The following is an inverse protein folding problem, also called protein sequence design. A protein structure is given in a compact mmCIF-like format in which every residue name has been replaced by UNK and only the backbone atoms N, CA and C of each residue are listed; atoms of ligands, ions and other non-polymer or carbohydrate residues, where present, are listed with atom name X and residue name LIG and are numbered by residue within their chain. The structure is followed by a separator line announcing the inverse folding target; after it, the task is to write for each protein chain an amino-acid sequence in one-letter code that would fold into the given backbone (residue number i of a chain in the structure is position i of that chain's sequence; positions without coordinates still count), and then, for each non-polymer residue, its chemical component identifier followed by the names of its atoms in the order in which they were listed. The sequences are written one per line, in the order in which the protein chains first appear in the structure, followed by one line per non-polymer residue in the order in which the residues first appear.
data_IF_157436759508
#
_entry.id   IF_157436759508
#
_cell.length_a   1.000
_cell.length_b   1.000
_cell.length_c   1.000
_cell.angle_alpha   90.00
_cell.angle_beta   90.00
_cell.angle_gamma   90.00
#
_symmetry.space_group_name_H-M   'P 1'
#
loop_
_entity.id
_entity.type
_entity.pdbx_description
1 polymer ?
#
# COMPACT_ATOMS: atom_id res chain seq x y z
N UNK A 1 1.08 4.37 -31.03
CA UNK A 1 1.09 5.45 -29.74
C UNK A 1 -0.43 5.17 -29.58
N UNK A 2 -0.58 5.10 -28.57
CA UNK A 2 -1.80 5.44 -27.61
C UNK A 2 -2.48 6.56 -27.64
N UNK A 3 -3.70 7.14 -28.09
CA UNK A 3 -4.44 8.28 -27.82
C UNK A 3 -4.70 8.54 -25.84
N UNK A 4 -4.33 9.82 -25.90
CA UNK A 4 -4.78 10.34 -24.80
C UNK A 4 -5.74 9.92 -24.06
N UNK A 5 -7.34 9.64 -24.50
CA UNK A 5 -8.12 9.25 -24.15
C UNK A 5 -8.35 7.79 -23.87
N UNK A 6 -7.64 7.04 -24.51
CA UNK A 6 -7.26 5.63 -24.23
C UNK A 6 -5.99 5.25 -23.23
N UNK A 7 -5.45 6.01 -22.58
CA UNK A 7 -4.03 5.86 -21.92
C UNK A 7 -4.80 5.33 -20.51
N UNK A 8 -5.72 5.54 -20.43
CA UNK A 8 -6.17 4.59 -18.70
C UNK A 8 -6.42 3.49 -18.68
N UNK A 9 -7.32 3.16 -20.42
CA UNK A 9 -7.39 1.61 -20.54
C UNK A 9 -6.70 0.61 -20.79
N UNK A 10 -5.65 1.24 -21.86
CA UNK A 10 -4.53 0.73 -22.26
C UNK A 10 -3.28 0.69 -21.03
N UNK A 11 -3.42 1.15 -20.18
CA UNK A 11 -2.12 1.31 -18.92
C UNK A 11 -2.69 0.15 -18.10
N UNK A 12 -4.21 -0.39 -18.21
CA UNK A 12 -5.36 -0.97 -17.06
C UNK A 12 -5.32 -2.15 -18.22
N UNK A 13 -4.51 -2.56 -18.80
CA UNK A 13 -4.68 -4.18 -19.65
C UNK A 13 -6.33 -4.27 -19.98
N UNK A 14 -7.23 -3.30 -20.12
CA UNK A 14 -8.77 -3.12 -20.11
C UNK A 14 -9.40 -3.56 -19.15
N UNK A 15 -8.72 -4.03 -17.96
CA UNK A 15 -9.56 -3.97 -16.72
C UNK A 15 -9.94 -2.79 -15.67
N UNK A 16 -9.92 -1.60 -16.51
CA UNK A 16 -10.66 -0.16 -15.97
C UNK A 16 -11.63 0.06 -15.18
N UNK A 17 -12.72 -0.76 -16.51
CA UNK A 17 -13.70 -0.88 -16.22
C UNK A 17 -14.28 -2.15 -14.86
N UNK A 18 -13.80 -3.01 -14.91
CA UNK A 18 -13.96 -4.20 -13.56
C UNK A 18 -13.47 -3.41 -12.57
N UNK A 19 -12.89 -2.46 -12.37
CA UNK A 19 -12.30 -1.60 -10.98
C UNK A 19 -13.52 -0.82 -10.63
N UNK A 20 -14.30 -0.29 -11.44
CA UNK A 20 -15.47 0.61 -11.25
C UNK A 20 -16.60 -0.50 -11.40
N UNK A 21 -16.83 -1.59 -11.48
CA UNK A 21 -18.59 -2.19 -11.45
C UNK A 21 -18.84 -1.91 -10.36
N UNK A 22 -19.97 -1.46 -10.76
CA UNK A 22 -21.32 -1.40 -9.66
C UNK A 22 -21.40 -2.03 -8.72
N UNK A 23 -21.13 -1.69 -7.41
CA UNK A 23 -21.29 -2.71 -6.34
C UNK A 23 -20.31 -3.89 -5.79
N UNK A 24 -19.13 -3.46 -6.68
CA UNK A 24 -18.06 -3.88 -6.30
C UNK A 24 -17.80 -2.81 -5.01
N UNK A 25 -17.16 -3.93 -4.00
CA UNK A 25 -16.16 -2.98 -2.82
C UNK A 25 -14.88 -3.28 -2.99
N UNK A 26 -13.84 -2.32 -2.84
CA UNK A 26 -12.40 -2.39 -2.56
C UNK A 26 -11.90 -1.84 -1.42
N UNK A 27 -10.78 -2.93 -0.67
CA UNK A 27 -10.45 -2.85 -0.06
C UNK A 27 -8.51 -3.29 -0.33
N UNK A 28 -7.50 -2.10 0.26
CA UNK A 28 -6.48 -2.60 0.01
C UNK A 28 -5.58 -1.88 0.85
N UNK A 29 -4.22 -2.96 1.49
CA UNK A 29 -3.71 -3.24 2.34
C UNK A 29 -2.46 -3.35 1.78
N UNK A 30 -1.12 -2.87 2.46
CA UNK A 30 -0.09 -3.09 2.39
C UNK A 30 1.22 -2.80 2.99
N UNK A 31 2.35 -3.73 2.46
CA UNK A 31 3.64 -3.53 3.34
C UNK A 31 4.86 -3.39 2.49
N UNK A 32 6.01 -2.97 2.92
CA UNK A 32 7.27 -2.61 2.33
C UNK A 32 8.11 -3.71 2.65
N UNK A 33 9.03 -4.19 2.17
CA UNK A 33 10.33 -5.01 1.74
C UNK A 33 11.22 -4.58 1.83
N UNK A 34 12.26 -4.98 2.37
CA UNK A 34 13.79 -5.20 1.78
C UNK A 34 14.31 -5.76 1.07
N UNK A 35 13.92 -7.57 1.65
CA UNK A 35 14.11 -8.67 0.59
C UNK A 35 12.27 -9.54 0.81
N UNK A 36 13.06 -10.52 0.17
CA UNK A 36 11.85 -11.54 -0.21
C UNK A 36 12.43 -12.52 0.86
N UNK A 37 11.41 -12.76 1.79
CA UNK A 37 11.28 -13.98 2.62
C UNK A 37 10.51 -14.74 1.92
N UNK A 38 10.86 -15.79 1.12
CA UNK A 38 10.08 -17.21 0.31
C UNK A 38 9.00 -17.68 1.10
N UNK A 39 9.15 -18.06 2.79
CA UNK A 39 8.64 -18.55 3.10
C UNK A 39 7.15 -18.12 3.42
N UNK A 40 7.07 -16.34 4.03
CA UNK A 40 6.02 -15.46 4.25
C UNK A 40 5.12 -15.26 3.31
N UNK A 41 5.85 -15.26 1.93
CA UNK A 41 5.46 -15.09 0.70
C UNK A 41 4.34 -16.18 0.18
N UNK A 42 5.53 -17.96 0.16
CA UNK A 42 4.17 -19.26 0.10
C UNK A 42 3.05 -19.05 0.69
N UNK A 43 3.41 -19.19 2.16
CA UNK A 43 2.30 -19.01 3.23
C UNK A 43 1.14 -18.07 2.99
N UNK A 44 1.28 -16.61 2.54
CA UNK A 44 0.40 -16.33 2.17
C UNK A 44 -0.48 -16.09 0.68
N UNK A 45 0.38 -16.83 -0.12
CA UNK A 45 -0.36 -17.07 -1.12
C UNK A 45 -1.53 -18.56 -1.05
N UNK A 46 -0.98 -19.08 -0.47
CA UNK A 46 -1.57 -20.43 0.23
C UNK A 46 -2.48 -20.08 0.83
N UNK A 47 -2.74 -19.24 1.84
CA UNK A 47 -4.19 -18.13 2.98
C UNK A 47 -5.06 -17.32 1.59
N UNK A 48 -4.29 -16.98 0.80
CA UNK A 48 -5.39 -15.66 -0.04
C UNK A 48 -5.67 -16.83 -0.88
N UNK A 49 -5.19 -18.51 -1.63
CA UNK A 49 -6.17 -19.18 -1.69
C UNK A 49 -7.22 -19.89 -1.04
N UNK A 50 -6.94 -20.20 0.29
CA UNK A 50 -7.85 -20.66 1.20
C UNK A 50 -9.07 -19.59 1.54
N UNK A 51 -8.52 -18.33 1.37
CA UNK A 51 -9.48 -17.03 1.44
C UNK A 51 -10.62 -17.30 0.27
N UNK A 52 -10.09 -17.46 -0.99
CA UNK A 52 -11.06 -17.51 -2.04
C UNK A 52 -11.97 -18.72 -1.84
N UNK A 53 -11.73 -19.55 -1.10
CA UNK A 53 -12.49 -20.81 -1.30
C UNK A 53 -13.13 -20.40 0.44
N UNK A 54 -13.06 -20.34 1.32
CA UNK A 54 -14.10 -19.51 2.59
C UNK A 54 -14.38 -18.60 1.84
N UNK A 55 -14.45 -17.57 1.02
CA UNK A 55 -15.24 -16.46 0.98
C UNK A 55 -15.45 -16.28 -0.95
N UNK A 56 -16.15 -16.90 -1.58
CA UNK A 56 -16.07 -17.00 -2.76
C UNK A 56 -16.95 -15.42 -3.29
N UNK A 57 -17.78 -15.27 -3.08
CA UNK A 57 -17.61 -12.97 -3.08
C UNK A 57 -16.80 -12.27 -3.26
N UNK A 58 -15.25 -12.84 -2.25
CA UNK A 58 -13.93 -12.37 -2.61
C UNK A 58 -13.04 -12.59 -3.85
N UNK A 59 -13.61 -13.51 -4.82
CA UNK A 59 -12.24 -14.25 -5.62
C UNK A 59 -12.01 -12.70 -6.47
N UNK A 60 -12.48 -11.52 -6.78
CA UNK A 60 -11.91 -10.77 -7.58
C UNK A 60 -10.53 -10.42 -6.55
N UNK A 61 -10.28 -10.86 -5.40
CA UNK A 61 -9.28 -10.07 -4.27
C UNK A 61 -7.44 -10.76 -5.27
N UNK A 62 -6.66 -9.89 -5.08
CA UNK A 62 -5.38 -10.66 -6.04
C UNK A 62 -4.68 -10.16 -4.97
N UNK A 63 -3.14 -9.88 -5.09
CA UNK A 63 -1.94 -10.04 -4.60
C UNK A 63 -0.97 -9.08 -5.67
N UNK A 64 -0.22 -7.98 -5.39
CA UNK A 64 0.16 -7.21 -6.56
C UNK A 64 2.17 -7.30 -5.74
N UNK A 65 3.03 -7.69 -6.18
CA UNK A 65 4.29 -7.75 -5.75
C UNK A 65 5.15 -7.09 -6.78
N UNK A 66 5.38 -5.12 -6.38
CA UNK A 66 5.71 -4.34 -7.28
C UNK A 66 7.07 -4.14 -7.12
N UNK A 67 8.44 -4.76 -7.66
CA UNK A 67 10.16 -4.46 -7.72
C UNK A 67 10.24 -3.14 -8.35
N UNK A 68 11.55 -2.60 -7.65
CA UNK A 68 12.03 -1.51 -8.24
C UNK A 68 13.32 -1.68 -8.16
N UNK A 69 14.01 -1.25 -8.68
CA UNK A 69 15.69 -1.31 -8.63
C UNK A 69 15.48 0.37 -7.83
N UNK A 70 16.71 0.40 -6.89
CA UNK A 70 17.05 0.81 -5.46
C UNK A 70 17.91 2.27 -6.24
N UNK A 71 18.76 1.64 -7.28
CA UNK A 71 20.03 2.11 -7.13
C UNK A 71 19.86 3.78 -7.31
N UNK A 72 18.80 4.12 -8.32
CA UNK A 72 18.62 5.66 -8.27
C UNK A 72 17.96 7.00 -7.09
N UNK A 73 17.32 6.10 -6.57
CA UNK A 73 16.77 6.28 -4.96
C UNK A 73 17.64 6.58 -3.52
N UNK A 74 19.00 5.64 -3.85
CA UNK A 74 19.79 5.30 -2.98
C UNK A 74 20.84 6.40 -2.97
N UNK A 75 21.16 6.48 -4.38
CA UNK A 75 22.18 7.46 -4.63
C UNK A 75 21.76 9.00 -4.34
N UNK A 76 20.93 9.20 -4.29
CA UNK A 76 20.75 10.89 -3.65
C UNK A 76 20.47 10.84 -2.43
N UNK A 77 20.86 11.74 -1.75
CA UNK A 77 21.28 12.16 -0.16
C UNK A 77 19.76 12.15 0.58
N UNK A 78 19.46 11.67 1.69
CA UNK A 78 18.40 11.32 2.33
C UNK A 78 17.88 12.67 2.73
N UNK A 79 18.27 13.23 3.16
CA UNK A 79 17.86 14.99 3.27
C UNK A 79 17.51 15.84 1.83
N UNK A 80 17.50 15.47 0.96
CA UNK A 80 17.38 16.25 -0.01
C UNK A 80 15.60 16.09 -0.28
N UNK A 81 15.10 15.01 -0.34
CA UNK A 81 14.10 15.08 -0.40
C UNK A 81 13.29 14.83 0.76
N UNK A 82 11.19 15.00 0.47
CA UNK A 82 10.70 13.91 1.52
C UNK A 82 10.48 12.45 2.05
N UNK A 83 10.61 12.28 0.94
CA UNK A 83 10.97 10.86 0.80
C UNK A 83 11.87 10.21 1.54
N UNK A 84 11.35 9.30 2.43
CA UNK A 84 11.77 8.07 3.58
C UNK A 84 12.67 7.17 3.53
N UNK A 85 11.91 6.44 2.40
CA UNK A 85 11.95 4.67 2.43
C UNK A 85 12.88 4.23 1.54
N UNK A 86 14.29 4.85 1.01
CA UNK A 86 15.08 4.46 0.27
C UNK A 86 15.40 3.21 0.04
N UNK A 87 15.67 2.70 0.90
CA UNK A 87 16.02 0.74 1.07
C UNK A 87 14.73 -0.26 0.53
N UNK A 88 13.58 0.36 0.65
CA UNK A 88 12.20 -0.44 0.35
C UNK A 88 12.93 -1.00 -1.17
N UNK A 89 12.85 -2.13 -1.42
CA UNK A 89 12.75 -3.18 -2.33
C UNK A 89 11.73 -3.38 -3.23
N UNK A 90 11.24 -3.54 -2.88
CA UNK A 90 9.66 -3.86 -3.25
C UNK A 90 8.22 -3.71 -2.13
N UNK A 91 7.27 -3.91 -2.73
CA UNK A 91 5.78 -3.30 -2.05
C UNK A 91 4.91 -4.30 -2.75
N UNK A 92 4.46 -4.97 -1.24
CA UNK A 92 3.80 -5.93 -1.38
C UNK A 92 1.90 -5.32 -1.00
N UNK A 93 1.58 -5.19 -1.66
CA UNK A 93 -0.20 -4.75 -1.86
C UNK A 93 -0.94 -5.79 -2.04
N UNK A 94 -1.60 -5.98 -0.99
CA UNK A 94 -3.35 -6.52 -0.77
C UNK A 94 -4.24 -5.99 -1.31
N UNK A 95 -4.95 -6.29 -2.53
CA UNK A 95 -6.57 -5.83 -3.12
C UNK A 95 -7.26 -6.76 -2.94
N UNK A 96 -8.27 -6.54 -1.75
CA UNK A 96 -9.78 -7.18 -1.78
C UNK A 96 -10.36 -6.36 -3.02
N UNK A 97 -11.27 -7.37 -3.46
CA UNK A 97 -12.31 -6.88 -4.38
C UNK A 97 -13.37 -8.12 -4.01
N UNK A 98 -14.72 -7.42 -4.07
CA UNK A 98 -15.99 -8.32 -3.07
C UNK A 98 -16.93 -7.89 -3.23
N UNK A 99 -18.31 -8.22 -3.08
CA UNK A 99 -19.30 -8.19 -3.29
C UNK A 99 -20.59 -8.19 -1.98
N UNK A 100 -20.21 -9.16 -0.97
CA UNK A 100 -21.14 -9.19 0.30
C UNK A 100 -20.73 -8.48 1.08
N UNK A 101 -21.56 -7.19 1.73
CA UNK A 101 -20.87 -6.43 2.20
C UNK A 101 -20.36 -7.23 3.85
N UNK A 102 -21.02 -8.38 4.31
CA UNK A 102 -21.32 -8.92 5.59
C UNK A 102 -19.81 -9.63 5.63
N UNK A 103 -18.41 -9.67 4.80
CA UNK A 103 -17.19 -10.29 4.86
C UNK A 103 -16.53 -9.01 5.04
N UNK A 104 -16.54 -7.90 5.42
CA UNK A 104 -15.72 -6.62 5.63
C UNK A 104 -14.99 -6.89 6.68
N UNK A 105 -15.24 -7.11 7.64
CA UNK A 105 -14.17 -7.56 9.08
C UNK A 105 -13.56 -8.82 8.61
N UNK A 106 -13.75 -9.46 7.96
CA UNK A 106 -12.93 -10.68 7.65
C UNK A 106 -11.97 -10.23 6.61
N UNK A 107 -12.52 -9.35 5.82
CA UNK A 107 -11.48 -8.61 4.75
C UNK A 107 -10.24 -8.08 5.56
N UNK A 108 -10.71 -7.33 6.31
CA UNK A 108 -9.96 -6.05 7.09
C UNK A 108 -8.98 -7.16 8.25
N UNK A 109 -9.27 -8.14 8.89
CA UNK A 109 -8.77 -9.37 9.57
C UNK A 109 -7.73 -9.54 8.44
N UNK A 110 -8.08 -9.99 7.26
CA UNK A 110 -6.97 -10.71 6.63
C UNK A 110 -5.82 -10.07 5.90
N UNK A 111 -6.44 -8.80 5.61
CA UNK A 111 -4.98 -7.65 5.23
C UNK A 111 -4.39 -7.82 6.26
N UNK A 112 -4.81 -7.24 7.55
CA UNK A 112 -3.83 -6.71 8.50
C UNK A 112 -3.05 -7.98 8.71
N UNK A 113 -3.77 -9.03 9.19
CA UNK A 113 -2.62 -10.22 9.44
C UNK A 113 -1.49 -10.33 8.25
N UNK A 114 -1.81 -9.99 6.90
CA UNK A 114 -1.05 -9.90 5.76
C UNK A 114 0.43 -8.89 5.97
N UNK A 115 -0.25 -7.71 6.41
CA UNK A 115 0.65 -6.50 6.86
C UNK A 115 1.65 -7.12 8.02
N UNK A 116 1.03 -7.53 8.89
CA UNK A 116 2.07 -8.21 10.27
C UNK A 116 2.85 -9.21 10.04
N UNK A 117 2.67 -9.87 8.91
CA UNK A 117 3.38 -11.21 8.61
C UNK A 117 4.45 -10.40 7.34
N UNK A 118 4.30 -9.55 6.73
CA UNK A 118 5.40 -9.32 5.87
C UNK A 118 6.14 -8.46 6.71
N UNK A 119 5.22 -7.24 7.98
CA UNK A 119 6.20 -6.47 8.31
C UNK A 119 7.65 -7.43 8.93
N UNK A 120 7.33 -8.71 9.95
CA UNK A 120 8.21 -9.30 10.77
C UNK A 120 8.84 -10.12 9.83
N UNK A 121 8.67 -9.90 8.21
CA UNK A 121 10.01 -10.26 7.44
C UNK A 121 10.74 -9.64 6.35
N UNK A 122 9.98 -8.46 6.59
CA UNK A 122 10.65 -7.06 5.94
C UNK A 122 11.81 -6.81 5.71
N UNK A 123 13.04 -7.40 6.49
CA UNK A 123 14.02 -6.97 6.61
C UNK A 123 14.09 -5.46 7.46
N UNK A 124 12.98 -4.99 7.71
CA UNK A 124 12.78 -3.69 8.66
C UNK A 124 12.53 -4.05 10.09
N UNK A 125 13.26 -2.81 10.58
CA UNK A 125 12.75 -3.23 12.20
C UNK A 125 11.24 -2.39 12.77
N UNK A 126 10.94 -2.05 11.64
CA UNK A 126 9.49 -1.18 12.16
C UNK A 126 8.75 -1.40 10.69
N UNK A 127 7.65 -0.99 10.58
CA UNK A 127 6.69 -0.90 9.01
C UNK A 127 7.25 -0.12 8.19
N UNK A 128 7.28 -0.51 7.07
CA UNK A 128 7.98 1.39 6.25
C UNK A 128 6.74 0.86 5.09
N UNK A 129 6.32 1.75 5.11
CA UNK A 129 5.03 2.04 3.98
C UNK A 129 4.93 3.38 2.98
N UNK A 130 5.15 2.91 1.26
CA UNK A 130 4.78 4.12 0.46
C UNK A 130 3.55 4.64 1.26
N UNK A 131 3.63 6.42 1.34
CA UNK A 131 2.37 6.88 2.20
C UNK A 131 0.89 6.69 0.79
N UNK A 132 1.05 6.93 -0.30
CA UNK A 132 0.47 6.79 -1.95
C UNK A 132 -0.35 5.44 -1.56
N UNK A 133 0.46 4.16 -0.75
CA UNK A 133 0.18 2.79 -0.57
C UNK A 133 -0.70 2.30 0.84
N UNK A 134 -0.77 3.26 1.69
CA UNK A 134 -0.83 3.47 2.99
C UNK A 134 -2.42 3.09 3.07
N UNK A 135 -3.01 2.14 3.84
CA UNK A 135 -4.16 1.92 4.12
C UNK A 135 -4.57 2.93 5.05
N UNK A 136 -4.69 3.75 5.90
CA UNK A 136 -4.34 4.86 6.86
C UNK A 136 -5.15 4.35 8.53
N UNK A 137 -4.34 3.11 8.28
CA UNK A 137 -4.45 2.31 9.90
C UNK A 137 -2.67 2.80 10.32
N UNK A 138 -1.90 3.04 9.52
CA UNK A 138 -0.20 3.02 9.85
C UNK A 138 0.11 4.21 10.27
N UNK A 139 0.93 3.81 10.99
CA UNK A 139 1.69 4.98 12.14
C UNK A 139 2.23 6.34 11.51
N UNK A 140 2.99 7.66 11.28
CA UNK A 140 3.31 8.86 10.72
C UNK A 140 4.29 8.28 10.73
N UNK A 141 5.34 7.63 11.16
CA UNK A 141 6.64 6.84 11.33
C UNK A 141 7.01 6.33 10.10
N UNK A 142 5.78 5.09 9.96
CA UNK A 142 5.80 4.34 8.87
C UNK A 142 5.55 5.13 7.46
N UNK A 143 4.77 5.72 7.99
CA UNK A 143 4.52 6.19 5.96
C UNK A 143 5.04 7.89 5.81
N UNK A 144 5.72 8.19 6.83
CA UNK A 144 6.76 9.45 6.74
C UNK A 144 8.11 9.82 7.34
N UNK A 145 8.60 8.38 8.21
CA UNK A 145 10.08 8.12 8.32
C UNK A 145 10.39 9.35 9.74
N UNK A 146 10.32 8.99 10.77
CA UNK A 146 10.65 9.35 11.87
C UNK A 146 11.95 10.71 11.42
N UNK A 147 12.85 10.44 10.77
CA UNK A 147 13.87 11.22 10.72
C UNK A 147 13.27 12.74 9.69
N UNK A 148 12.42 12.73 8.69
CA UNK A 148 11.00 13.33 7.93
C UNK A 148 10.62 14.19 8.54
N UNK A 149 9.97 13.10 9.56
CA UNK A 149 8.61 14.01 10.39
C UNK A 149 8.72 15.25 11.23
N UNK A 150 9.76 15.42 11.69
CA UNK A 150 9.69 16.86 12.74
C UNK A 150 9.44 18.23 11.44
N UNK A 151 10.52 17.95 9.98
CA UNK A 151 10.59 18.91 9.38
C UNK A 151 9.34 19.02 8.42
N UNK A 152 8.52 18.10 8.01
CA UNK A 152 7.00 17.93 7.59
C UNK A 152 6.24 18.63 8.31
N UNK A 153 5.99 18.12 9.92
CA UNK A 153 4.86 18.80 10.61
C UNK A 153 5.34 20.57 10.56
N UNK A 154 6.30 20.90 10.54
CA UNK A 154 6.44 21.94 10.95
C UNK A 154 6.16 23.23 9.80
N UNK A 155 6.62 22.30 8.52
CA UNK A 155 5.86 22.75 7.17
C UNK A 155 4.51 23.14 7.05
N UNK A 156 3.97 21.82 7.44
CA UNK A 156 2.25 21.87 7.34
C UNK A 156 1.57 22.90 8.76
N UNK A 157 2.64 23.12 9.89
CA UNK A 157 1.72 24.22 10.60
C UNK A 157 2.11 25.61 9.95
N UNK A 158 3.18 25.59 9.35
CA UNK A 158 3.30 26.93 9.03
C UNK A 158 2.63 27.46 7.16
N UNK A 159 2.33 26.55 6.30
CA UNK A 159 1.54 26.52 5.36
C UNK A 159 0.33 26.19 5.41
N UNK A 160 -0.07 25.71 6.44
CA UNK A 160 -1.78 24.86 6.63
C UNK A 160 -2.08 24.84 8.35
N UNK A 161 -1.89 26.31 8.85
CA UNK A 161 -2.39 26.44 10.22
C UNK A 161 -3.89 25.76 10.44
N UNK A 162 -4.55 25.73 9.61
CA UNK A 162 -6.00 25.54 9.91
C UNK A 162 -6.27 23.79 9.32
N UNK A 163 -5.53 23.50 9.18
CA UNK A 163 -5.46 22.10 8.83
C UNK A 163 -6.78 21.53 7.61
N UNK A 164 -7.09 22.87 6.41
CA UNK A 164 -7.68 22.31 5.33
C UNK A 164 -7.27 21.30 4.83
N UNK A 165 -5.94 21.22 4.21
CA UNK A 165 -5.36 19.98 3.60
C UNK A 165 -5.02 18.62 4.53
N UNK A 166 -6.18 17.62 4.51
CA UNK A 166 -5.85 16.89 5.99
C UNK A 166 -5.96 15.20 5.21
N UNK A 167 -6.68 15.10 3.90
CA UNK A 167 -7.39 14.29 3.70
C UNK A 167 -6.30 12.91 3.20
N UNK A 168 -6.62 11.96 2.71
CA UNK A 168 -5.77 10.51 2.45
C UNK A 168 -4.21 10.75 3.02
N UNK A 169 -4.58 10.43 4.26
CA UNK A 169 -3.09 9.84 4.91
C UNK A 169 -2.69 11.00 4.95
N UNK A 170 -3.28 12.22 5.64
CA UNK A 170 -2.24 13.92 5.38
C UNK A 170 -2.18 14.00 6.75
N UNK A 171 -0.48 14.79 7.18
CA UNK A 171 -0.13 15.11 8.40
C UNK A 171 -1.18 16.01 8.66
N UNK A 172 -1.26 15.46 10.27
CA UNK A 172 -1.98 16.22 11.25
C UNK A 172 -1.16 17.81 11.67
N UNK A 173 -2.42 18.95 12.19
CA UNK A 173 -2.17 20.09 11.96
C UNK A 173 -1.74 20.04 13.32
#
# INVERSE_FOLDING_TARGET
MINWDAINEAAGFGLVTEFCAKGQKHDMWAASVRSIDAKTHINFFNKLVQFWNDYPSASGSAWHVEYFPIQAVTAIADDSTAYPHRRISAHEMFTFSFTDSSIGDKVDNFGLSAVNAFNATSGFDDLHIYVSYAHGTEELNAMYGAEKLPRLLKLKKMWDPKGLFSYNNGLPH
#
